data_IF_756876469870
#
_entry.id   IF_756876469870
#
_cell.length_a   1.000
_cell.length_b   1.000
_cell.length_c   1.000
_cell.angle_alpha   90.00
_cell.angle_beta   90.00
_cell.angle_gamma   90.00
#
_symmetry.space_group_name_H-M   'P 1'
#
loop_
_entity.id
_entity.type
_entity.pdbx_description
1 polymer ?
#
# COMPACT_ATOMS: atom_id res chain seq x y z
N UNK A 1 18.86 11.54 11.08
CA UNK A 1 19.17 12.08 10.09
C UNK A 1 18.67 11.19 9.04
N UNK A 2 18.48 11.08 7.80
CA UNK A 2 18.66 9.72 7.01
C UNK A 2 19.99 10.05 6.46
N UNK A 3 20.54 8.62 6.28
CA UNK A 3 21.90 8.47 5.89
C UNK A 3 22.34 8.79 4.00
N UNK A 4 23.39 9.33 4.03
CA UNK A 4 23.67 10.07 2.90
C UNK A 4 23.49 9.79 1.17
N UNK A 5 22.94 10.55 0.26
CA UNK A 5 22.34 10.88 -0.58
C UNK A 5 21.70 9.01 -1.47
N UNK A 6 20.55 9.07 -1.00
CA UNK A 6 19.98 7.84 -1.65
C UNK A 6 19.71 8.34 -2.74
N UNK A 7 20.50 7.55 -3.99
CA UNK A 7 19.89 7.68 -5.59
C UNK A 7 19.44 6.26 -5.82
N UNK A 8 18.24 6.26 -6.06
CA UNK A 8 17.33 5.43 -6.38
C UNK A 8 17.52 5.06 -8.01
N UNK A 9 17.71 3.60 -8.23
CA UNK A 9 18.07 3.99 -9.85
C UNK A 9 16.79 2.37 -9.93
N UNK A 10 16.22 2.10 -11.09
CA UNK A 10 15.08 1.10 -11.42
C UNK A 10 16.02 -0.32 -11.51
N UNK A 11 17.11 -0.47 -11.87
CA UNK A 11 18.35 -1.66 -12.09
C UNK A 11 18.20 -1.86 -10.69
N UNK A 12 18.43 -1.30 -9.68
CA UNK A 12 18.58 -1.58 -8.19
C UNK A 12 17.99 -2.41 -8.01
N UNK A 13 16.83 -1.83 -7.97
CA UNK A 13 15.19 -2.22 -7.46
C UNK A 13 15.20 -3.79 -8.46
N UNK A 14 15.52 -4.00 -9.60
CA UNK A 14 14.55 -5.15 -10.63
C UNK A 14 15.88 -6.05 -9.70
N UNK A 15 16.98 -5.64 -9.49
CA UNK A 15 18.11 -6.39 -8.64
C UNK A 15 17.72 -6.99 -7.77
N UNK A 16 17.08 -6.18 -6.92
CA UNK A 16 16.44 -6.77 -5.25
C UNK A 16 15.27 -7.62 -5.60
N UNK A 17 14.30 -7.35 -6.48
CA UNK A 17 12.79 -8.16 -6.66
C UNK A 17 13.76 -9.35 -7.36
N UNK A 18 14.18 -9.50 -7.92
CA UNK A 18 14.85 -11.16 -8.44
C UNK A 18 15.38 -11.48 -7.67
N UNK A 19 16.15 -11.30 -6.73
CA UNK A 19 17.01 -11.34 -5.46
C UNK A 19 15.67 -12.05 -4.46
N UNK A 20 15.13 -11.47 -4.05
CA UNK A 20 13.59 -11.19 -3.25
C UNK A 20 12.62 -12.35 -3.66
N UNK A 21 12.83 -12.87 -5.15
CA UNK A 21 11.71 -13.35 -5.48
C UNK A 21 10.01 -12.50 -5.92
N UNK A 22 9.92 -11.12 -5.89
CA UNK A 22 9.04 -10.50 -5.91
C UNK A 22 8.78 -10.29 -7.78
N UNK A 23 7.69 -10.16 -8.19
CA UNK A 23 7.43 -11.01 -9.56
C UNK A 23 6.96 -9.21 -9.83
N UNK A 24 6.44 -8.20 -9.02
CA UNK A 24 6.39 -6.81 -9.71
C UNK A 24 6.30 -5.83 -8.33
N UNK A 25 6.56 -4.60 -8.46
CA UNK A 25 6.15 -3.68 -7.47
C UNK A 25 5.44 -2.48 -8.63
N UNK A 26 4.42 -1.84 -7.05
CA UNK A 26 3.94 -0.34 -7.97
C UNK A 26 4.78 0.36 -7.56
N UNK A 27 4.95 1.68 -8.21
CA UNK A 27 5.14 3.16 -8.41
C UNK A 27 4.63 3.97 -7.91
N UNK A 28 5.26 4.42 -7.06
CA UNK A 28 3.86 5.63 -6.10
C UNK A 28 4.85 6.42 -5.52
N UNK A 29 5.68 6.81 -5.86
CA UNK A 29 6.76 8.77 -5.77
C UNK A 29 5.33 10.02 -5.63
N UNK A 30 5.54 10.55 -4.73
CA UNK A 30 4.77 11.75 -4.30
C UNK A 30 5.64 12.84 -4.03
N UNK A 31 6.28 13.86 -4.49
CA UNK A 31 6.77 14.82 -4.91
C UNK A 31 5.72 15.88 -4.57
N UNK A 32 5.54 16.80 -3.62
CA UNK A 32 5.28 18.09 -3.31
C UNK A 32 5.14 19.18 -4.03
N UNK A 33 5.66 19.31 -4.97
CA UNK A 33 5.66 19.94 -5.84
C UNK A 33 5.05 19.77 -7.28
N UNK A 34 4.03 20.09 -7.88
CA UNK A 34 3.24 20.03 -8.92
C UNK A 34 4.16 19.75 -10.19
N UNK A 35 4.45 20.56 -10.59
CA UNK A 35 5.75 20.01 -11.82
C UNK A 35 6.33 18.88 -11.34
N UNK A 36 7.13 18.61 -10.58
CA UNK A 36 8.04 17.53 -9.99
C UNK A 36 7.07 16.16 -9.58
N UNK A 37 5.56 16.25 -9.44
CA UNK A 37 4.77 15.08 -9.29
C UNK A 37 4.32 14.69 -10.93
N UNK A 38 3.90 15.45 -11.88
CA UNK A 38 3.53 14.85 -12.99
C UNK A 38 5.08 14.37 -13.44
N UNK A 39 6.14 15.09 -13.24
CA UNK A 39 7.65 14.65 -14.09
C UNK A 39 7.88 12.99 -13.59
N UNK A 40 7.45 12.78 -12.17
CA UNK A 40 7.74 11.73 -11.78
C UNK A 40 6.73 10.54 -12.15
N UNK A 41 5.05 10.94 -12.25
CA UNK A 41 4.61 10.21 -13.21
C UNK A 41 4.66 9.49 -14.51
N UNK A 42 5.26 10.30 -15.11
CA UNK A 42 5.30 10.10 -16.60
C UNK A 42 6.74 9.87 -16.37
N UNK A 43 8.11 9.76 -15.68
CA UNK A 43 8.86 8.65 -15.48
C UNK A 43 8.42 7.27 -15.13
N UNK A 44 7.48 7.07 -14.31
CA UNK A 44 7.03 5.55 -13.89
C UNK A 44 6.23 5.39 -14.94
N UNK A 45 5.57 6.06 -15.71
CA UNK A 45 5.19 5.38 -16.89
C UNK A 45 5.77 4.98 -18.06
N UNK A 46 7.22 5.63 -18.00
CA UNK A 46 8.02 5.42 -19.15
C UNK A 46 8.48 3.97 -18.57
N UNK A 47 9.09 3.71 -16.72
CA UNK A 47 9.03 2.29 -16.50
C UNK A 47 8.52 1.02 -16.93
N UNK A 48 7.53 2.02 -16.35
CA UNK A 48 6.05 0.69 -16.75
C UNK A 48 6.15 0.21 -18.54
N UNK A 49 6.21 0.72 -19.02
CA UNK A 49 6.21 0.88 -20.60
C UNK A 49 7.77 0.34 -21.23
N UNK A 50 8.68 0.55 -20.41
CA UNK A 50 9.73 -0.59 -20.73
C UNK A 50 9.52 -1.94 -20.15
N UNK A 51 9.57 -2.04 -18.60
CA UNK A 51 9.52 -3.11 -17.89
C UNK A 51 7.89 -3.92 -17.45
N UNK A 52 7.16 -3.87 -18.89
CA UNK A 52 5.58 -4.35 -17.95
C UNK A 52 5.02 -4.88 -17.09
N UNK A 53 5.93 -6.70 -16.94
CA UNK A 53 5.80 -7.14 -15.95
C UNK A 53 5.71 -7.11 -15.16
N UNK A 54 7.31 -5.72 -14.98
CA UNK A 54 8.11 -5.61 -13.31
C UNK A 54 7.89 -4.36 -12.29
N UNK A 55 7.20 -3.34 -12.89
CA UNK A 55 6.14 -2.07 -12.52
C UNK A 55 4.78 -1.66 -12.92
N UNK A 56 4.24 -1.75 -12.07
CA UNK A 56 2.84 -0.83 -12.27
C UNK A 56 2.74 0.81 -11.60
N UNK A 57 1.85 1.56 -12.03
CA UNK A 57 1.97 2.94 -11.54
C UNK A 57 1.19 2.97 -10.49
N UNK A 58 1.31 3.54 -9.26
CA UNK A 58 -0.17 4.28 -8.72
C UNK A 58 0.16 6.03 -8.73
N UNK A 59 -0.32 6.85 -9.50
CA UNK A 59 0.05 7.98 -9.80
C UNK A 59 -0.07 9.02 -8.85
N UNK A 60 0.56 10.07 -8.89
CA UNK A 60 0.70 10.93 -7.38
C UNK A 60 -0.45 11.71 -7.39
N UNK A 61 -1.28 12.41 -6.77
CA UNK A 61 -2.17 13.00 -7.11
C UNK A 61 -1.72 14.34 -5.88
N UNK A 62 -2.10 15.66 -6.30
CA UNK A 62 -2.07 16.81 -5.87
C UNK A 62 -3.07 17.62 -4.79
N UNK A 63 -3.07 16.74 -3.89
CA UNK A 63 -4.27 16.88 -3.14
C UNK A 63 -4.71 18.34 -2.35
N UNK A 64 -3.80 19.17 -2.40
CA UNK A 64 -3.75 20.34 -1.77
C UNK A 64 -4.44 21.66 -3.17
N UNK A 65 -4.50 20.83 -4.26
CA UNK A 65 -5.50 21.51 -5.20
C UNK A 65 -6.05 20.74 -5.61
N UNK A 66 -7.12 20.73 -5.50
CA UNK A 66 -8.51 19.47 -6.36
C UNK A 66 -8.45 19.98 -7.85
N UNK A 67 -8.63 20.95 -8.38
CA UNK A 67 -8.45 21.03 -9.86
C UNK A 67 -7.19 20.53 -10.60
N UNK A 68 -5.99 20.61 -9.77
CA UNK A 68 -5.08 19.69 -10.73
C UNK A 68 -4.62 18.06 -10.21
N UNK A 69 -5.24 17.95 -9.05
CA UNK A 69 -5.86 16.46 -8.58
C UNK A 69 -6.67 15.90 -10.01
N UNK A 70 -7.82 16.50 -10.30
CA UNK A 70 -9.13 15.87 -11.31
C UNK A 70 -8.74 15.83 -12.44
N UNK A 71 -7.61 17.03 -13.23
CA UNK A 71 -6.64 17.26 -14.28
C UNK A 71 -5.58 15.75 -14.20
N UNK A 72 -4.98 15.59 -13.19
CA UNK A 72 -3.91 14.72 -12.96
C UNK A 72 -4.83 12.90 -13.00
N UNK A 73 -5.79 12.96 -12.51
CA UNK A 73 -6.74 11.71 -12.65
C UNK A 73 -7.04 11.52 -13.87
N UNK A 74 -7.29 12.25 -14.61
CA UNK A 74 -8.00 12.29 -16.42
C UNK A 74 -6.33 11.92 -16.69
N UNK A 75 -5.84 12.69 -16.79
CA UNK A 75 -4.04 12.89 -17.38
C UNK A 75 -3.71 11.25 -17.11
N UNK A 76 -3.33 11.00 -15.73
CA UNK A 76 -3.10 9.43 -15.60
C UNK A 76 -3.62 8.16 -16.08
N UNK A 77 -5.37 8.33 -15.88
CA UNK A 77 -5.96 7.40 -16.29
C UNK A 77 -5.73 6.58 -17.99
N UNK A 78 -6.00 8.28 -18.60
CA UNK A 78 -6.09 8.23 -20.27
C UNK A 78 -4.34 7.67 -20.92
N UNK A 79 -3.71 9.29 -20.96
CA UNK A 79 -2.33 9.12 -20.86
C UNK A 79 -1.25 8.10 -20.46
N UNK A 80 -1.26 8.11 -19.34
CA UNK A 80 -0.24 7.00 -18.66
C UNK A 80 -0.32 5.74 -18.23
N UNK A 81 -1.85 5.46 -18.36
CA UNK A 81 -2.67 4.12 -17.93
C UNK A 81 -2.19 3.49 -16.52
N UNK A 82 -2.43 4.22 -15.74
CA UNK A 82 -1.93 3.96 -14.14
C UNK A 82 -2.99 3.05 -13.48
N UNK A 83 -2.36 1.85 -13.17
CA UNK A 83 -2.91 1.06 -12.47
C UNK A 83 -3.94 1.74 -11.09
N UNK A 84 -3.14 2.96 -10.72
CA UNK A 84 -4.47 3.27 -9.53
C UNK A 84 -3.71 4.72 -9.22
N UNK A 85 -4.11 5.45 -7.97
CA UNK A 85 -3.75 6.33 -7.50
C UNK A 85 -2.35 6.41 -6.33
N UNK A 86 -1.82 7.54 -5.69
CA UNK A 86 -1.14 7.51 -4.58
C UNK A 86 -1.55 9.05 -4.19
N UNK A 87 -1.71 8.50 -2.59
CA UNK A 87 -1.59 10.46 -1.97
C UNK A 87 -1.12 10.41 -0.83
N UNK A 88 -0.73 11.47 -0.01
CA UNK A 88 -0.10 11.14 1.03
C UNK A 88 -1.03 11.71 2.21
N UNK A 89 -1.01 11.64 3.46
CA UNK A 89 -1.83 11.94 4.22
C UNK A 89 -2.25 13.10 4.62
N UNK A 90 -1.17 13.74 4.24
CA UNK A 90 -0.93 15.54 4.12
C UNK A 90 -0.15 16.26 3.40
N UNK A 91 -0.96 16.84 2.27
CA UNK A 91 -0.12 17.38 1.18
C UNK A 91 -0.27 18.63 1.31
N UNK A 92 0.84 19.28 1.44
CA UNK A 92 1.17 20.92 1.60
C UNK A 92 -0.07 21.67 2.58
N UNK A 93 -0.51 20.99 3.77
CA UNK A 93 -1.55 20.86 4.89
C UNK A 93 -3.09 20.90 4.37
N UNK A 94 -3.40 20.10 3.46
CA UNK A 94 -4.43 19.25 2.74
C UNK A 94 -4.40 18.43 3.69
N UNK A 95 -5.57 17.58 4.44
CA UNK A 95 -5.51 16.37 4.68
C UNK A 95 -6.70 16.08 3.88
N UNK A 96 -6.83 14.64 4.05
CA UNK A 96 -7.45 13.60 2.97
C UNK A 96 -9.20 13.73 3.48
N UNK A 97 -9.57 14.48 4.59
CA UNK A 97 -11.11 14.41 5.34
C UNK A 97 -11.44 15.82 4.82
N UNK A 98 -10.66 16.73 4.26
CA UNK A 98 -10.86 18.13 3.66
C UNK A 98 -12.43 17.51 2.62
N UNK A 99 -13.24 18.63 3.26
CA UNK A 99 -14.34 18.90 1.93
C UNK A 99 -13.95 19.35 0.39
N UNK A 100 -13.09 20.39 0.43
CA UNK A 100 -12.41 20.78 -0.91
C UNK A 100 -11.89 19.54 -1.90
N UNK A 101 -11.76 18.40 -0.96
CA UNK A 101 -11.47 17.29 -2.21
C UNK A 101 -12.95 16.37 -2.73
N UNK A 102 -13.72 16.36 -2.07
CA UNK A 102 -15.06 15.72 -2.46
C UNK A 102 -15.11 15.70 -4.04
N UNK A 103 -15.27 16.49 -4.50
CA UNK A 103 -14.66 16.30 -6.17
C UNK A 103 -13.81 15.34 -6.69
N UNK A 104 -12.62 15.35 -6.15
CA UNK A 104 -11.83 14.50 -5.99
C UNK A 104 -12.34 13.19 -5.55
N UNK A 105 -12.96 12.97 -5.05
CA UNK A 105 -13.38 11.04 -4.34
C UNK A 105 -14.31 11.16 -5.47
N UNK A 106 -15.15 11.60 -5.51
CA UNK A 106 -16.29 11.29 -6.23
C UNK A 106 -15.88 11.03 -7.81
N UNK A 107 -14.69 12.06 -8.23
CA UNK A 107 -14.18 10.76 -9.82
C UNK A 107 -13.40 9.76 -9.38
N UNK A 108 -12.59 9.25 -8.19
CA UNK A 108 -12.05 7.86 -8.05
C UNK A 108 -12.96 7.10 -7.63
N UNK A 109 -14.47 7.63 -6.79
CA UNK A 109 -15.35 6.86 -6.98
C UNK A 109 -16.22 6.27 -7.87
N UNK A 110 -16.17 6.74 -8.92
CA UNK A 110 -16.71 6.54 -10.07
C UNK A 110 -15.81 6.06 -10.89
N UNK A 111 -14.89 5.89 -10.85
CA UNK A 111 -13.66 4.46 -11.35
C UNK A 111 -13.23 3.36 -10.83
N UNK A 112 -14.01 3.51 -9.53
CA UNK A 112 -13.97 2.36 -9.02
C UNK A 112 -12.62 2.57 -8.40
N UNK A 113 -11.37 3.58 -8.38
CA UNK A 113 -10.11 3.92 -8.48
C UNK A 113 -9.69 3.01 -6.88
N UNK A 114 -9.02 2.47 -7.05
CA UNK A 114 -7.55 1.60 -6.06
C UNK A 114 -6.61 3.01 -5.58
N UNK A 115 -6.98 3.49 -4.54
CA UNK A 115 -5.79 4.44 -3.90
C UNK A 115 -5.19 3.95 -2.84
N UNK A 116 -3.88 4.41 -2.87
CA UNK A 116 -2.95 4.06 -2.24
C UNK A 116 -2.68 5.19 -1.10
N UNK A 117 -2.59 5.22 0.27
CA UNK A 117 -2.46 6.25 1.75
C UNK A 117 -0.92 5.91 1.78
N UNK A 118 -0.13 6.68 1.63
CA UNK A 118 0.70 7.14 2.08
C UNK A 118 1.13 7.85 3.46
N UNK A 119 1.75 8.09 4.29
CA UNK A 119 1.94 9.26 5.41
C UNK A 119 3.03 10.00 4.53
N UNK A 120 3.23 11.57 5.32
CA UNK A 120 4.46 12.16 4.86
C UNK A 120 5.76 12.03 5.47
N UNK A 121 6.39 11.49 4.82
CA UNK A 121 7.77 11.15 5.50
C UNK A 121 8.63 12.58 5.49
N UNK A 122 8.50 13.51 5.12
CA UNK A 122 9.13 14.34 5.03
C UNK A 122 8.65 15.73 6.24
N UNK A 123 7.65 14.42 7.42
CA UNK A 123 6.99 15.60 8.43
C UNK A 123 8.26 15.57 9.23
N UNK A 124 8.22 17.03 10.21
CA UNK A 124 8.92 17.54 11.00
C UNK A 124 9.52 16.03 12.06
N UNK A 125 10.58 15.61 12.38
CA UNK A 125 11.11 15.12 13.61
C UNK A 125 10.50 15.22 15.00
N UNK A 126 10.12 14.22 15.72
CA UNK A 126 9.79 14.68 16.79
C UNK A 126 10.43 13.84 17.94
N UNK A 127 10.76 14.70 18.96
CA UNK A 127 11.45 14.33 20.05
C UNK A 127 12.77 13.56 19.66
N UNK A 128 13.32 14.46 18.79
CA UNK A 128 14.58 13.43 18.68
C UNK A 128 14.78 12.54 17.35
N UNK A 129 13.36 12.55 16.89
CA UNK A 129 13.50 10.87 16.51
C UNK A 129 12.98 11.14 14.75
N UNK A 130 14.18 10.75 13.59
CA UNK A 130 13.38 10.73 12.13
C UNK A 130 11.67 10.15 12.22
N UNK A 131 10.90 10.76 11.00
CA UNK A 131 9.50 11.02 10.82
C UNK A 131 9.30 9.51 10.97
N UNK A 132 9.81 8.69 9.54
CA UNK A 132 9.85 7.47 9.38
C UNK A 132 9.73 6.32 10.45
N UNK A 133 10.35 6.86 11.82
CA UNK A 133 10.30 5.82 13.09
C UNK A 133 9.24 5.55 13.95
N UNK A 134 8.86 6.80 13.61
CA UNK A 134 7.11 6.81 14.87
C UNK A 134 6.31 7.56 14.18
N UNK A 135 6.34 8.82 13.54
CA UNK A 135 5.28 9.85 13.18
C UNK A 135 4.53 9.36 11.89
N UNK A 136 5.19 8.61 10.89
CA UNK A 136 4.47 8.07 9.88
C UNK A 136 3.34 7.19 10.39
N UNK A 137 3.13 6.30 11.23
CA UNK A 137 2.69 5.54 11.74
C UNK A 137 1.39 6.23 12.62
N UNK A 138 1.91 7.72 12.77
CA UNK A 138 0.45 8.52 13.75
C UNK A 138 -0.22 9.18 12.76
N UNK A 139 0.41 9.82 11.75
CA UNK A 139 -0.44 10.46 10.57
C UNK A 139 -1.31 9.28 9.58
N UNK A 140 -0.47 8.28 9.52
CA UNK A 140 -1.73 7.27 8.45
C UNK A 140 -3.27 7.42 9.59
N UNK A 141 -2.40 6.98 10.85
CA UNK A 141 -3.91 6.73 12.28
C UNK A 141 -4.54 8.30 12.33
N UNK A 142 -4.18 9.06 11.95
CA UNK A 142 -4.78 10.32 12.27
C UNK A 142 -5.75 10.55 11.39
N UNK A 143 -5.34 10.44 9.91
CA UNK A 143 -5.75 10.72 8.69
C UNK A 143 -7.08 10.00 8.28
N UNK A 144 -6.73 8.87 8.77
CA UNK A 144 -7.78 7.62 8.22
C UNK A 144 -8.77 8.03 9.49
N UNK A 145 -9.01 8.53 10.93
CA UNK A 145 -10.30 8.63 11.46
C UNK A 145 -10.43 10.07 11.10
N UNK A 146 -9.91 10.93 10.71
CA UNK A 146 -10.46 12.02 10.31
C UNK A 146 -11.06 11.84 8.99
N UNK A 147 -11.15 10.99 8.42
CA UNK A 147 -11.56 10.22 6.82
C UNK A 147 -12.68 9.82 7.44
N UNK A 148 -12.87 8.87 8.29
CA UNK A 148 -13.89 8.12 8.72
C UNK A 148 -14.89 9.10 9.25
N UNK A 149 -14.59 10.25 9.81
CA UNK A 149 -15.51 10.82 10.72
C UNK A 149 -15.94 12.00 9.66
N UNK A 150 -15.17 12.79 8.32
CA UNK A 150 -15.67 13.17 7.40
C UNK A 150 -16.29 12.66 6.50
N UNK A 151 -16.98 10.57 6.84
CA UNK A 151 -17.57 10.41 6.23
C UNK A 151 -17.16 10.24 4.56
N UNK A 152 -16.15 10.03 4.24
CA UNK A 152 -15.11 9.32 3.11
C UNK A 152 -15.53 8.15 2.71
N UNK A 153 -15.56 7.00 3.65
CA UNK A 153 -15.58 5.61 3.29
C UNK A 153 -16.97 5.29 3.38
N UNK A 154 -17.77 6.04 3.74
CA UNK A 154 -19.54 6.04 3.35
C UNK A 154 -20.18 6.17 2.19
N UNK A 155 -19.69 7.62 2.06
CA UNK A 155 -20.01 8.27 0.51
C UNK A 155 -19.47 7.96 -0.46
N UNK A 156 -17.75 7.20 -0.01
CA UNK A 156 -17.24 6.96 -1.68
C UNK A 156 -16.85 5.25 -1.07
N UNK A 157 -18.29 4.64 -1.29
CA UNK A 157 -17.81 2.95 -1.32
C UNK A 157 -17.07 2.43 -2.16
N UNK A 158 -16.93 2.74 -3.12
CA UNK A 158 -16.61 2.25 -4.58
C UNK A 158 -15.06 1.92 -4.62
N UNK A 159 -14.16 3.06 -3.81
CA UNK A 159 -12.91 3.41 -3.97
C UNK A 159 -12.30 1.94 -2.84
N UNK A 160 -11.28 1.58 -3.18
CA UNK A 160 -10.22 0.84 -2.49
C UNK A 160 -9.19 1.40 -1.77
N UNK A 161 -8.89 1.54 -0.29
CA UNK A 161 -7.58 2.03 0.09
C UNK A 161 -7.10 0.91 0.66
N UNK A 162 -6.02 1.44 -0.11
CA UNK A 162 -4.63 0.78 0.63
C UNK A 162 -3.84 1.37 1.43
N UNK A 163 -3.86 1.32 2.56
CA UNK A 163 -2.88 1.97 3.79
C UNK A 163 -1.90 0.99 3.82
N UNK A 164 -0.12 2.02 3.70
CA UNK A 164 1.16 2.12 4.67
C UNK A 164 1.18 1.55 5.42
N UNK A 165 1.87 0.93 5.81
CA UNK A 165 2.88 0.38 6.93
C UNK A 165 1.85 0.03 7.75
N UNK A 166 0.84 -1.38 7.17
CA UNK A 166 -0.21 -1.86 7.95
C UNK A 166 -1.26 -0.70 8.38
N UNK A 167 -1.43 0.41 8.07
CA UNK A 167 -2.44 1.32 8.62
C UNK A 167 -1.72 1.98 10.02
N UNK A 168 -0.05 1.67 10.04
CA UNK A 168 0.18 2.26 11.50
C UNK A 168 -0.38 1.42 12.46
N UNK A 169 -0.55 3.01 13.08
CA UNK A 169 -1.14 2.32 14.86
C UNK A 169 -3.01 2.21 14.85
N UNK A 170 -3.39 2.14 13.37
CA UNK A 170 -5.16 2.08 13.08
C UNK A 170 -5.47 0.95 13.65
N UNK A 171 -4.56 -0.19 13.71
CA UNK A 171 -5.27 -1.61 13.55
C UNK A 171 -4.96 -1.38 15.55
N UNK A 172 -4.27 -1.35 16.15
CA UNK A 172 -4.12 -1.64 17.69
C UNK A 172 -4.97 -0.21 18.07
N UNK A 173 -5.73 0.96 17.54
CA UNK A 173 -6.36 1.64 17.81
C UNK A 173 -7.93 1.62 17.34
N UNK A 174 -8.20 0.78 16.98
CA UNK A 174 -9.77 0.58 16.35
C UNK A 174 -10.83 -0.34 16.90
N UNK A 175 -10.23 -1.07 18.12
CA UNK A 175 -11.20 -1.75 19.13
C UNK A 175 -11.42 -0.31 19.71
N UNK A 176 -10.43 0.78 20.75
CA UNK A 176 -10.88 1.70 21.28
C UNK A 176 -11.49 2.73 19.90
N UNK A 177 -11.70 3.09 19.04
CA UNK A 177 -12.14 3.48 18.16
C UNK A 177 -13.80 3.19 18.33
N UNK A 178 -14.26 1.81 18.17
CA UNK A 178 -15.11 0.76 18.02
C UNK A 178 -15.98 1.43 19.27
N UNK A 179 -15.23 1.66 20.53
CA UNK A 179 -15.59 1.43 21.68
C UNK A 179 -16.37 3.22 22.61
N UNK A 180 -15.04 3.61 22.07
CA UNK A 180 -15.46 5.19 22.46
C UNK A 180 -15.99 6.26 21.31
N UNK A 181 -15.80 5.85 19.71
CA UNK A 181 -15.85 6.68 18.83
C UNK A 181 -17.40 7.28 18.49
N UNK A 182 -18.36 6.87 19.20
CA UNK A 182 -19.99 7.40 19.61
C UNK A 182 -20.14 7.99 20.70
N UNK A 183 -19.31 8.25 21.54
CA UNK A 183 -19.85 8.69 22.37
C UNK A 183 -19.97 10.11 22.94
N UNK A 184 -20.88 11.04 23.27
CA UNK A 184 -21.53 12.42 23.29
C UNK A 184 -20.29 13.24 23.50
N UNK A 185 -19.18 12.76 23.63
CA UNK A 185 -17.61 14.60 24.13
C UNK A 185 -17.11 14.32 22.46
N UNK A 186 -17.23 12.79 21.90
CA UNK A 186 -16.54 12.69 20.48
C UNK A 186 -17.10 13.37 19.18
N UNK A 187 -16.38 14.47 18.71
CA UNK A 187 -17.33 15.14 17.51
C UNK A 187 -17.58 14.40 16.41
N UNK A 188 -18.78 13.86 16.01
CA UNK A 188 -19.42 13.21 15.05
C UNK A 188 -20.49 14.10 14.36
N UNK A 189 -20.03 14.93 13.32
CA UNK A 189 -21.03 15.78 12.73
C UNK A 189 -22.28 14.76 11.68
N UNK A 190 -21.64 13.60 11.10
CA UNK A 190 -22.15 12.57 10.22
C UNK A 190 -22.68 11.52 10.95
N UNK A 191 -22.75 11.67 12.25
CA UNK A 191 -23.75 10.30 13.04
C UNK A 191 -22.75 9.36 12.22
N UNK A 192 -21.97 8.90 12.78
CA UNK A 192 -20.88 7.56 12.13
C UNK A 192 -21.15 6.71 13.83
N UNK A 193 -22.05 5.79 13.50
CA UNK A 193 -22.28 4.65 14.40
C UNK A 193 -21.40 3.60 14.19
N UNK A 194 -21.24 3.17 15.80
CA UNK A 194 -20.58 1.77 16.34
C UNK A 194 -20.12 0.84 15.15
N UNK A 195 -21.53 0.53 14.28
CA UNK A 195 -21.33 -1.17 13.12
C UNK A 195 -20.49 -0.10 12.23
N UNK A 196 -20.70 0.91 11.73
CA UNK A 196 -20.27 1.62 10.66
C UNK A 196 -18.51 1.74 10.63
N UNK A 197 -18.09 2.13 11.95
CA UNK A 197 -16.87 2.52 12.09
C UNK A 197 -16.12 0.81 11.96
N UNK A 198 -16.79 -0.24 12.77
CA UNK A 198 -16.11 -1.47 12.16
C UNK A 198 -16.30 -1.91 10.57
N UNK A 199 -17.26 -1.19 10.31
CA UNK A 199 -17.51 -1.80 8.80
C UNK A 199 -16.36 -1.13 8.16
N UNK A 200 -16.66 0.29 7.82
CA UNK A 200 -15.70 0.73 7.10
C UNK A 200 -14.10 0.71 7.14
N UNK A 201 -13.45 0.30 8.55
CA UNK A 201 -12.19 -0.17 9.00
C UNK A 201 -12.15 -1.57 8.04
N UNK A 202 -12.79 -2.47 8.20
CA UNK A 202 -12.85 -3.87 7.71
C UNK A 202 -12.55 -3.96 6.49
N UNK A 203 -13.04 -2.78 5.75
CA UNK A 203 -12.75 -2.61 4.21
C UNK A 203 -11.64 -2.00 3.38
N UNK A 204 -10.92 -1.54 4.01
CA UNK A 204 -9.37 -0.66 4.17
C UNK A 204 -8.51 -1.84 3.45
N UNK A 205 -8.04 -1.95 2.89
CA UNK A 205 -6.50 -3.19 2.53
C UNK A 205 -5.18 -2.44 3.21
N UNK A 206 -4.57 -3.49 3.83
CA UNK A 206 -3.26 -2.87 4.57
C UNK A 206 -1.67 -3.48 3.62
N UNK A 207 -1.24 -2.89 3.37
CA UNK A 207 0.35 -3.40 3.48
C UNK A 207 1.10 -4.29 4.16
N UNK A 208 1.91 -4.48 3.91
CA UNK A 208 3.29 -5.50 5.07
C UNK A 208 4.08 -4.61 5.66
N UNK A 209 4.51 -3.63 5.03
CA UNK A 209 5.57 -2.90 5.01
C UNK A 209 6.12 -2.93 6.11
N UNK A 210 7.44 -2.74 6.38
CA UNK A 210 8.03 -2.47 8.11
C UNK A 210 7.23 -2.63 9.01
N UNK A 211 6.23 -4.16 8.86
CA UNK A 211 4.98 -4.15 9.64
C UNK A 211 5.55 -5.45 10.60
N UNK A 212 6.38 -6.28 10.83
CA UNK A 212 6.93 -7.92 11.18
C UNK A 212 7.27 -7.50 12.89
N UNK A 213 6.48 -8.74 13.23
CA UNK A 213 5.49 -9.48 12.84
C UNK A 213 4.29 -8.87 13.82
N UNK A 214 4.92 -7.94 14.63
CA UNK A 214 3.70 -7.59 15.81
C UNK A 214 2.78 -6.96 15.16
N UNK A 215 3.20 -5.97 13.92
CA UNK A 215 1.73 -5.19 13.31
C UNK A 215 0.37 -6.39 12.82
N UNK A 216 0.91 -7.17 12.02
CA UNK A 216 -0.26 -7.98 11.53
C UNK A 216 -1.24 -8.63 12.91
N UNK A 217 -1.05 -9.16 14.29
CA UNK A 217 -2.46 -9.34 14.64
C UNK A 217 -2.95 -8.62 14.78
N UNK A 218 -2.99 -7.12 15.69
CA UNK A 218 -4.06 -6.12 15.39
C UNK A 218 -4.52 -6.07 13.97
N UNK A 219 -3.35 -6.13 12.91
CA UNK A 219 -4.41 -5.54 11.14
C UNK A 219 -5.22 -7.20 11.39
N UNK A 220 -5.30 -8.04 11.00
CA UNK A 220 -6.37 -9.22 11.36
C UNK A 220 -7.35 -9.26 12.25
N UNK A 221 -7.28 -8.25 13.28
CA UNK A 221 -8.65 -8.04 14.26
C UNK A 221 -9.35 -7.14 13.65
N UNK A 222 -8.92 -5.98 12.64
CA UNK A 222 -9.43 -4.94 11.81
C UNK A 222 -9.94 -5.40 10.61
N UNK A 223 -9.05 -5.91 9.47
CA UNK A 223 -9.40 -6.94 8.34
C UNK A 223 -9.50 -7.97 8.40
N UNK A 224 -9.63 -8.60 7.12
CA UNK A 224 -10.02 -10.15 7.25
C UNK A 224 -8.73 -10.02 6.69
N UNK A 225 -8.09 -11.36 6.47
CA UNK A 225 -6.55 -11.89 5.82
C UNK A 225 -6.38 -11.42 4.11
N UNK A 226 -7.62 -11.80 3.65
CA UNK A 226 -7.40 -11.41 1.87
C UNK A 226 -7.37 -10.04 1.66
N UNK A 227 -7.41 -9.11 2.93
CA UNK A 227 -7.26 -7.81 2.51
C UNK A 227 -5.46 -7.29 3.46
N UNK A 228 -4.87 -7.79 3.46
CA UNK A 228 -3.80 -8.07 3.87
C UNK A 228 -2.55 -8.42 2.24
N UNK A 229 -2.05 -7.27 2.13
CA UNK A 229 -1.12 -7.14 0.80
C UNK A 229 0.18 -6.93 0.96
N UNK A 230 1.26 -7.86 0.25
CA UNK A 230 2.53 -7.76 0.32
C UNK A 230 3.16 -6.37 0.07
N UNK A 231 3.78 -5.69 0.77
CA UNK A 231 4.75 -4.32 0.50
C UNK A 231 5.93 -3.99 1.02
N UNK A 232 6.81 -3.90 0.37
CA UNK A 232 8.37 -4.17 1.02
C UNK A 232 8.89 -2.78 1.47
N UNK A 233 8.62 -1.37 1.18
CA UNK A 233 9.12 0.01 1.24
C UNK A 233 10.19 -0.27 0.78
N UNK A 234 10.68 -0.57 -0.62
CA UNK A 234 11.67 -0.66 -1.43
C UNK A 234 11.90 0.70 -2.16
N UNK A 235 13.03 1.11 -2.28
CA UNK A 235 13.51 2.35 -2.85
C UNK A 235 13.37 3.76 -2.12
N UNK A 236 13.59 3.64 -0.78
CA UNK A 236 13.12 4.54 0.25
C UNK A 236 14.31 4.66 1.21
N UNK A 237 14.93 5.52 1.40
CA UNK A 237 16.25 6.00 2.08
C UNK A 237 15.68 5.38 3.55
N UNK A 238 15.40 4.87 3.99
CA UNK A 238 14.79 4.39 5.50
C UNK A 238 15.02 2.85 5.77
N UNK A 239 14.53 2.30 3.93
CA UNK A 239 14.54 1.08 4.40
C UNK A 239 15.82 0.35 3.22
N UNK A 240 16.41 -0.76 3.94
CA UNK A 240 17.27 -1.52 3.48
C UNK A 240 17.04 -2.76 3.00
N UNK A 241 18.10 -3.23 2.37
CA UNK A 241 17.54 -5.11 1.84
C UNK A 241 17.03 -5.36 3.07
N UNK A 242 18.26 -5.36 4.12
CA UNK A 242 18.49 -6.40 5.16
C UNK A 242 17.07 -6.61 5.95
N UNK A 243 16.61 -4.90 6.10
CA UNK A 243 15.14 -4.67 6.97
C UNK A 243 14.05 -5.47 5.86
N UNK A 244 13.93 -5.37 4.62
CA UNK A 244 13.05 -5.64 3.72
C UNK A 244 12.97 -7.11 4.42
N UNK A 245 13.97 -7.78 3.45
CA UNK A 245 14.05 -9.45 3.89
C UNK A 245 13.51 -9.74 5.35
N UNK A 246 14.10 -8.95 6.35
CA UNK A 246 13.48 -9.76 7.88
C UNK A 246 12.42 -9.36 7.73
N UNK A 247 11.39 -8.11 7.20
CA UNK A 247 10.02 -8.56 7.34
C UNK A 247 9.54 -9.20 6.75
N UNK A 248 9.67 -9.57 5.33
CA UNK A 248 9.27 -10.76 4.58
C UNK A 248 9.25 -11.81 5.07
N UNK A 249 10.40 -12.41 5.65
CA UNK A 249 10.82 -13.10 6.61
C UNK A 249 9.39 -13.72 7.77
N UNK A 250 9.37 -12.78 8.83
CA UNK A 250 8.24 -12.28 9.74
C UNK A 250 7.04 -12.75 8.71
N UNK A 251 6.98 -12.49 7.58
CA UNK A 251 5.42 -12.59 7.46
C UNK A 251 5.18 -14.26 7.16
N UNK A 252 6.12 -14.23 5.92
CA UNK A 252 6.14 -15.71 5.82
C UNK A 252 5.76 -16.82 6.75
N UNK A 253 6.51 -16.65 8.12
CA UNK A 253 7.02 -17.33 9.13
C UNK A 253 5.70 -16.64 10.03
N UNK A 254 4.85 -16.25 9.88
CA UNK A 254 3.82 -15.52 11.45
C UNK A 254 3.09 -17.04 11.08
N UNK A 255 2.50 -17.20 12.65
CA UNK A 255 1.92 -18.40 12.72
C UNK A 255 0.78 -18.17 13.29
N UNK A 256 0.06 -16.82 13.29
CA UNK A 256 -1.43 -16.36 13.38
C UNK A 256 -2.44 -16.82 12.12
N UNK A 257 -1.61 -17.34 11.12
CA UNK A 257 -2.31 -17.78 9.80
C UNK A 257 -1.69 -18.83 9.05
N UNK A 258 -2.67 -19.59 8.17
CA UNK A 258 -2.02 -21.20 7.51
C UNK A 258 -1.51 -20.68 6.47
N UNK A 259 -0.41 -22.07 6.18
CA UNK A 259 0.33 -21.37 5.52
C UNK A 259 0.01 -20.98 3.97
N UNK A 260 -1.41 -21.18 3.02
CA UNK A 260 -2.23 -20.86 2.50
C UNK A 260 -2.08 -19.15 2.61
N UNK A 261 -2.73 -18.69 3.53
CA UNK A 261 -3.13 -17.45 3.96
C UNK A 261 -1.44 -16.46 3.89
N UNK A 262 -0.55 -16.99 4.37
CA UNK A 262 0.75 -16.13 4.27
C UNK A 262 1.14 -16.27 2.76
N UNK A 263 0.63 -17.12 1.82
CA UNK A 263 1.51 -17.03 0.78
C UNK A 263 0.37 -16.07 -0.24
N UNK A 264 -1.06 -16.23 0.40
CA UNK A 264 -2.23 -15.38 -0.58
C UNK A 264 -1.52 -13.90 -0.39
N UNK A 265 -0.92 -13.35 0.78
CA UNK A 265 -0.36 -11.89 0.97
C UNK A 265 0.16 -11.12 -0.29
N UNK A 266 0.90 -12.25 -0.96
CA UNK A 266 1.69 -11.89 -1.99
C UNK A 266 0.83 -11.51 -3.58
N UNK A 267 -0.62 -12.11 -3.10
CA UNK A 267 -1.22 -12.23 -4.19
C UNK A 267 -2.41 -11.26 -3.66
N UNK A 268 -3.01 -11.45 -3.14
CA UNK A 268 -4.33 -10.44 -2.26
C UNK A 268 -4.19 -8.95 -3.22
N UNK A 269 -3.28 -8.23 -3.80
CA UNK A 269 -3.18 -6.95 -4.43
C UNK A 269 -3.50 -7.42 -5.76
N UNK A 270 -3.65 -8.71 -6.58
CA UNK A 270 -4.27 -9.20 -7.75
C UNK A 270 -5.51 -8.21 -8.46
N UNK A 271 -6.01 -9.10 -8.05
CA UNK A 271 -8.11 -8.45 -7.98
C UNK A 271 -8.30 -6.91 -7.80
N UNK A 272 -7.12 -6.29 -7.14
CA UNK A 272 -7.24 -5.11 -7.65
C UNK A 272 -6.41 -4.52 -8.07
N UNK A 273 -5.70 -4.47 -9.15
CA UNK A 273 -4.69 -4.09 -10.35
C UNK A 273 -5.09 -5.10 -11.61
N UNK A 274 -5.95 -5.45 -12.10
CA UNK A 274 -6.29 -6.46 -13.35
C UNK A 274 -5.45 -6.00 -14.40
N UNK A 275 -4.76 -4.93 -14.66
CA UNK A 275 -3.90 -4.44 -15.56
C UNK A 275 -2.87 -4.59 -15.08
N UNK A 276 -2.27 -4.57 -14.37
CA UNK A 276 -0.90 -4.72 -13.74
C UNK A 276 -0.48 -6.43 -13.79
N UNK A 277 -1.47 -7.27 -13.39
CA UNK A 277 -1.53 -8.71 -13.27
C UNK A 277 -1.98 -9.30 -14.61
N UNK A 278 -2.62 -9.33 -15.78
CA UNK A 278 -2.61 -8.94 -16.81
C UNK A 278 -1.42 -9.34 -17.93
N UNK A 279 -0.19 -8.13 -17.45
CA UNK A 279 0.96 -8.13 -17.26
C UNK A 279 1.83 -8.72 -16.84
N UNK A 280 1.58 -9.26 -15.56
CA UNK A 280 2.63 -10.25 -15.22
C UNK A 280 2.23 -11.90 -16.08
N UNK A 281 0.98 -12.20 -16.13
CA UNK A 281 0.35 -13.82 -16.90
C UNK A 281 1.05 -13.33 -18.63
N UNK A 282 1.10 -12.15 -19.04
CA UNK A 282 1.83 -12.42 -20.39
C UNK A 282 3.50 -12.86 -20.33
N UNK A 283 4.47 -12.40 -19.30
CA UNK A 283 5.62 -12.66 -19.27
C UNK A 283 5.80 -14.44 -19.08
N UNK A 284 4.79 -15.10 -18.19
CA UNK A 284 4.99 -16.23 -17.97
C UNK A 284 4.44 -17.47 -18.51
N UNK A 285 3.18 -17.08 -19.55
CA UNK A 285 2.89 -18.84 -20.79
C UNK A 285 2.35 -19.28 -19.13
N UNK A 286 1.93 -19.48 -18.15
CA UNK A 286 1.79 -20.35 -17.15
C UNK A 286 1.07 -19.26 -15.90
N UNK A 287 -0.02 -20.40 -15.76
CA UNK A 287 -1.02 -19.27 -14.36
C UNK A 287 -0.26 -19.82 -13.45
N UNK A 288 0.05 -18.29 -13.07
CA UNK A 288 0.58 -18.24 -11.79
C UNK A 288 0.24 -19.11 -10.28
N UNK A 289 1.57 -20.13 -9.75
CA UNK A 289 1.46 -20.77 -9.24
C UNK A 289 1.53 -20.37 -7.92
N UNK A 290 1.17 -20.61 -6.77
CA UNK A 290 0.43 -20.03 -5.62
C UNK A 290 2.28 -19.73 -4.60
N UNK A 291 3.07 -20.99 -5.34
CA UNK A 291 4.11 -20.99 -4.88
C UNK A 291 5.80 -19.89 -5.14
N UNK A 292 4.91 -19.32 -6.30
CA UNK A 292 5.83 -18.54 -6.87
C UNK A 292 6.14 -17.53 -7.21
N UNK A 293 4.95 -16.50 -6.34
CA UNK A 293 5.10 -15.33 -5.68
C UNK A 293 6.50 -14.88 -4.74
N UNK A 294 6.38 -15.59 -3.99
CA UNK A 294 7.73 -16.00 -2.79
C UNK A 294 8.98 -16.42 -3.21
N UNK A 295 9.76 -16.91 -4.19
CA UNK A 295 10.35 -17.23 -4.71
C UNK A 295 11.38 -18.74 -3.91
N UNK A 296 10.08 -19.33 -3.45
CA UNK A 296 10.27 -20.63 -2.78
C UNK A 296 10.31 -21.42 -3.67
N UNK A 297 11.88 -21.55 -4.33
CA UNK A 297 12.33 -22.97 -5.17
C UNK A 297 13.64 -23.38 -4.49
N UNK A 298 13.21 -24.49 -3.56
CA UNK A 298 14.08 -25.61 -3.22
C UNK A 298 14.44 -25.35 -1.84
N UNK A 299 14.03 -26.36 -1.49
CA UNK A 299 14.56 -27.36 -0.22
C UNK A 299 13.67 -28.71 -0.19
N UNK A 300 13.09 -29.48 -0.90
CA UNK A 300 12.18 -30.74 -0.64
C UNK A 300 12.68 -31.61 -2.07
N UNK A 301 13.96 -31.65 -2.61
CA UNK A 301 14.70 -33.44 -3.63
C UNK A 301 15.14 -34.43 -3.10
N UNK A 302 14.79 -35.41 -1.97
CA UNK A 302 14.73 -35.82 -1.84
C UNK A 302 14.23 -36.86 -2.86
N UNK A 303 15.02 -37.24 -3.86
CA UNK A 303 14.99 -38.34 -4.87
C UNK A 303 15.88 -39.82 -3.92
N UNK A 304 14.55 -40.68 -3.61
CA UNK A 304 14.85 -42.27 -3.36
C UNK A 304 15.27 -42.66 -5.04
N UNK A 305 16.42 -42.58 -4.56
CA UNK A 305 16.84 -44.11 -5.91
C UNK A 305 16.41 -45.40 -5.29
N UNK A 306 15.32 -45.93 -6.24
CA UNK A 306 15.28 -47.10 -6.29
C UNK A 306 16.11 -48.17 -6.80
N UNK A 307 17.05 -48.98 -6.03
CA UNK A 307 18.32 -49.82 -7.07
C UNK A 307 16.77 -50.74 -6.78
N UNK A 308 16.74 -51.24 -8.21
CA UNK A 308 16.49 -52.65 -8.78
C UNK A 308 17.68 -53.35 -8.87
N UNK A 309 18.02 -54.62 -8.04
CA UNK A 309 18.58 -55.82 -8.18
C UNK A 309 17.87 -56.38 -9.63
N UNK A 310 18.81 -56.82 -10.47
CA UNK A 310 19.00 -58.22 -11.06
C UNK A 310 20.36 -58.21 -11.68
#
# INVERSE_FOLDING_TARGET
MVPEPFEWTPESTLSYLDRAGIAMQMLSNIPKQLDALKDSNDYAASLVAKYPSRFGLLAALPTDNPTAALAEIERASRDLRADGFAVTCNYNGAYLGDSSLDDVWTELNRRHAVVFVHPDAYAPASMGRPSPLIEVAFETTRTVVDMLYAGIFRRYSKIRFILAHCGGALPVLSGRLKLLGTEPWVPNPNNITQDEIKQQLSRLYLDTAATAPTGMTPALHMVPADHLVYGADCGVPCSTESTMEANKKAVLDYDGLSETQRFAIGRNVLPLFPAAAARLDRKHGIRVDSREAFGVNGLSGSRRYSMSHT
#
